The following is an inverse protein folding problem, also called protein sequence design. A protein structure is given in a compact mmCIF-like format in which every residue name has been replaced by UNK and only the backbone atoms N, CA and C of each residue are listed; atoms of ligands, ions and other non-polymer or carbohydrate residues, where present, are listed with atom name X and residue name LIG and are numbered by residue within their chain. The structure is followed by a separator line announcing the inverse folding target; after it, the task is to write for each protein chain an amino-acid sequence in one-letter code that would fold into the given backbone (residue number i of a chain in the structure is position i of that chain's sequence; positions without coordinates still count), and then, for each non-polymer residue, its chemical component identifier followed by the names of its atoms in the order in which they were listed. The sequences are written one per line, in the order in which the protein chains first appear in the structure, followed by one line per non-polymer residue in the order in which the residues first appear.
data_IF_728417194804
#
_entry.id   IF_728417194804
#
_cell.length_a   1.000
_cell.length_b   1.000
_cell.length_c   1.000
_cell.angle_alpha   90.00
_cell.angle_beta   90.00
_cell.angle_gamma   90.00
#
_symmetry.space_group_name_H-M   'P 1'
#
loop_
_entity.id
_entity.type
_entity.pdbx_description
1 polymer ?
#
# COMPACT_ATOMS: atom_id res chain seq x y z
N UNK A 1 40.33 16.04 -37.57
CA UNK A 1 38.80 15.80 -37.12
C UNK A 1 37.79 16.25 -38.97
N UNK A 2 37.09 15.26 -39.42
CA UNK A 2 36.47 15.62 -40.50
C UNK A 2 35.27 16.00 -40.38
N UNK A 3 35.53 17.42 -40.77
CA UNK A 3 33.91 18.67 -40.91
C UNK A 3 33.24 17.84 -41.13
N UNK A 4 33.00 16.62 -42.13
CA UNK A 4 31.63 15.59 -42.19
C UNK A 4 30.96 15.33 -41.40
N UNK A 5 32.41 14.39 -40.12
CA UNK A 5 31.78 14.16 -38.86
C UNK A 5 30.82 14.66 -37.53
N UNK A 6 31.19 16.56 -38.27
CA UNK A 6 30.27 17.40 -37.15
C UNK A 6 28.84 17.38 -37.82
N UNK A 7 28.60 17.56 -39.31
CA UNK A 7 26.95 17.91 -39.39
C UNK A 7 26.49 16.31 -39.55
N UNK A 8 26.80 15.44 -39.40
CA UNK A 8 26.05 13.82 -39.21
C UNK A 8 26.03 13.74 -37.85
N UNK A 9 26.61 14.09 -36.83
CA UNK A 9 26.55 14.28 -35.37
C UNK A 9 25.47 15.26 -34.85
N UNK A 10 25.57 16.86 -35.59
CA UNK A 10 24.29 17.77 -35.24
C UNK A 10 22.60 16.96 -35.66
N UNK A 11 22.79 16.77 -36.84
CA UNK A 11 21.44 15.61 -37.52
C UNK A 11 20.98 14.87 -37.21
N UNK A 12 21.90 13.85 -35.91
CA UNK A 12 21.50 12.61 -35.59
C UNK A 12 20.83 13.14 -34.43
N UNK A 13 20.98 14.04 -33.59
CA UNK A 13 20.65 14.65 -32.04
C UNK A 13 19.30 15.55 -32.01
N UNK A 14 19.65 16.52 -33.96
CA UNK A 14 18.23 16.84 -33.55
C UNK A 14 17.18 15.89 -34.18
N UNK A 15 17.36 14.45 -34.93
CA UNK A 15 16.19 13.81 -35.22
C UNK A 15 15.89 12.91 -34.21
N UNK A 16 16.64 12.59 -33.44
CA UNK A 16 16.31 11.47 -32.42
C UNK A 16 15.88 12.25 -31.05
N UNK A 17 16.12 13.50 -30.24
CA UNK A 17 16.06 14.10 -29.26
C UNK A 17 14.60 14.88 -29.30
N UNK A 18 14.45 15.35 -30.39
CA UNK A 18 13.19 16.49 -30.51
C UNK A 18 11.78 15.66 -30.03
N UNK A 19 11.67 14.35 -30.43
CA UNK A 19 10.55 13.80 -30.22
C UNK A 19 10.17 13.40 -28.53
N UNK A 20 11.41 13.38 -28.02
CA UNK A 20 11.71 12.81 -26.44
C UNK A 20 11.04 14.17 -26.36
N UNK A 21 11.81 15.13 -25.77
CA UNK A 21 11.36 16.28 -25.07
C UNK A 21 9.72 16.78 -25.55
N UNK A 22 9.13 16.75 -26.19
CA UNK A 22 8.13 16.88 -26.92
C UNK A 22 6.77 15.77 -26.33
N UNK A 23 7.06 14.89 -25.77
CA UNK A 23 6.76 14.04 -25.10
C UNK A 23 6.51 14.18 -23.24
N UNK A 24 7.51 14.74 -22.70
CA UNK A 24 7.94 15.37 -21.03
C UNK A 24 7.06 16.49 -20.90
N UNK A 25 6.50 17.48 -21.91
CA UNK A 25 6.06 18.10 -21.85
C UNK A 25 4.41 18.53 -21.64
N UNK A 26 3.94 17.72 -22.04
CA UNK A 26 2.18 17.51 -22.10
C UNK A 26 1.75 16.78 -20.73
N UNK A 27 2.78 16.39 -19.43
CA UNK A 27 1.93 15.70 -18.17
C UNK A 27 2.06 16.62 -17.30
N UNK A 28 2.10 17.78 -17.43
CA UNK A 28 1.86 19.08 -16.59
C UNK A 28 1.31 19.69 -16.27
N UNK A 29 -0.02 19.70 -16.33
CA UNK A 29 -1.45 20.41 -16.24
C UNK A 29 -2.58 19.17 -15.63
N UNK A 30 -1.85 18.87 -13.89
CA UNK A 30 -3.47 18.01 -13.13
C UNK A 30 -3.25 19.07 -12.00
N UNK A 31 -5.36 19.68 -12.02
CA UNK A 31 -5.41 20.51 -11.16
C UNK A 31 -5.06 20.19 -9.49
N UNK A 32 -4.87 21.12 -8.70
CA UNK A 32 -5.12 21.39 -7.21
C UNK A 32 -6.62 21.08 -6.88
N UNK A 33 -6.54 19.78 -6.54
CA UNK A 33 -8.08 19.69 -5.82
C UNK A 33 -7.67 19.02 -3.57
N UNK A 34 -8.03 20.12 -3.28
CA UNK A 34 -8.37 20.41 -1.64
C UNK A 34 -8.24 18.50 -0.69
N UNK A 35 -7.34 18.56 0.15
CA UNK A 35 -8.30 17.23 0.87
C UNK A 35 -9.16 17.12 1.60
N UNK A 36 -10.54 16.64 1.40
CA UNK A 36 -11.33 16.82 2.43
C UNK A 36 -11.04 15.07 3.47
N UNK A 37 -11.18 15.85 4.55
CA UNK A 37 -11.12 14.86 5.63
C UNK A 37 -12.09 13.69 5.59
N UNK A 38 -12.19 12.58 5.39
CA UNK A 38 -12.67 11.13 6.38
C UNK A 38 -12.53 10.07 6.20
N UNK A 39 -12.11 9.75 7.50
CA UNK A 39 -11.30 8.70 8.24
C UNK A 39 -12.43 7.80 8.62
N UNK A 40 -12.78 6.46 8.19
CA UNK A 40 -13.81 5.60 8.63
C UNK A 40 -13.17 4.40 7.74
N UNK A 41 -12.40 3.70 8.49
CA UNK A 41 -12.02 1.94 7.88
C UNK A 41 -11.98 1.31 9.24
N UNK A 42 -12.30 0.65 9.69
CA UNK A 42 -12.34 -0.36 10.96
C UNK A 42 -11.66 -1.61 10.59
N UNK A 43 -10.49 -1.84 11.43
CA UNK A 43 -9.77 -2.85 12.00
C UNK A 43 -10.35 -3.84 13.06
N UNK A 44 -10.57 -4.76 12.65
CA UNK A 44 -11.30 -6.03 13.69
C UNK A 44 -9.87 -6.46 14.38
N UNK A 45 -9.53 -5.90 15.62
CA UNK A 45 -8.71 -6.00 16.70
C UNK A 45 -9.04 -8.06 16.75
N UNK A 46 -7.54 -8.22 16.76
CA UNK A 46 -7.75 -9.78 17.48
C UNK A 46 -6.95 -9.82 18.83
N UNK A 47 -7.43 -10.30 19.60
CA UNK A 47 -7.16 -10.64 20.84
C UNK A 47 -6.20 -11.67 20.93
N UNK A 48 -5.21 -11.24 21.90
CA UNK A 48 -4.30 -12.23 23.32
C UNK A 48 -4.94 -12.54 24.44
N UNK A 49 -5.21 -13.54 24.69
CA UNK A 49 -5.75 -14.04 26.31
C UNK A 49 -4.72 -13.64 26.92
N UNK A 50 -4.46 -13.33 28.24
CA UNK A 50 -3.44 -13.53 29.33
C UNK A 50 -4.30 -13.60 30.40
N UNK A 51 -4.21 -14.63 30.85
CA UNK A 51 -4.31 -15.64 31.90
C UNK A 51 -3.51 -14.49 33.31
N UNK A 52 -4.41 -14.26 34.34
CA UNK A 52 -3.97 -13.39 35.34
C UNK A 52 -3.68 -14.39 36.81
N UNK A 53 -2.46 -13.99 37.46
CA UNK A 53 -2.07 -13.92 38.83
C UNK A 53 -1.60 -13.13 39.32
N UNK A 54 -2.75 -12.53 40.00
CA UNK A 54 -2.73 -11.99 41.40
C UNK A 54 -1.36 -11.63 41.91
N UNK A 55 -0.60 -10.46 42.16
CA UNK A 55 -0.40 -9.83 43.66
C UNK A 55 -0.14 -8.68 43.95
N UNK A 56 -1.13 -8.74 45.00
CA UNK A 56 -1.24 -7.31 45.77
C UNK A 56 -0.15 -6.34 46.23
N UNK A 57 0.11 -5.20 45.47
CA UNK A 57 0.81 -4.52 45.94
C UNK A 57 -0.10 -2.61 45.86
N UNK A 58 -0.63 -2.05 47.23
CA UNK A 58 -1.61 -0.93 47.42
C UNK A 58 -0.17 0.42 47.67
N UNK A 59 0.06 0.85 46.66
CA UNK A 59 0.09 2.09 46.85
C UNK A 59 -1.24 3.23 46.22
N UNK A 60 -1.16 4.01 47.22
CA UNK A 60 -1.98 5.74 46.75
C UNK A 60 -2.36 6.29 45.42
N UNK A 61 -2.87 6.45 44.89
CA UNK A 61 -3.65 7.68 43.78
C UNK A 61 -4.24 8.65 44.64
N UNK A 62 -3.75 9.70 44.86
CA UNK A 62 -4.44 11.01 45.41
C UNK A 62 -4.00 12.05 43.87
N UNK A 63 -4.71 12.06 42.95
CA UNK A 63 -5.74 12.82 42.86
C UNK A 63 -5.06 14.59 42.66
N UNK A 64 -5.39 15.36 41.84
CA UNK A 64 -5.38 16.48 41.26
C UNK A 64 -5.49 17.12 40.24
N UNK A 65 -6.55 17.34 39.47
CA UNK A 65 -6.81 18.53 38.70
C UNK A 65 -6.41 19.61 38.62
N UNK A 66 -5.81 20.37 38.48
CA UNK A 66 -6.24 22.25 38.39
C UNK A 66 -5.40 22.95 37.47
N UNK A 67 -5.68 23.16 35.93
CA UNK A 67 -6.25 24.42 35.72
C UNK A 67 -5.90 25.49 36.84
N UNK A 68 -5.04 26.30 36.43
CA UNK A 68 -5.00 27.90 37.10
C UNK A 68 -4.42 28.43 36.37
N UNK A 69 -4.61 29.38 35.43
CA UNK A 69 -4.38 31.02 35.65
C UNK A 69 -3.28 31.16 34.81
N UNK A 70 -2.77 31.62 34.07
CA UNK A 70 -1.35 32.73 33.60
C UNK A 70 -1.95 34.04 34.66
N UNK A 71 -1.56 33.99 35.24
CA UNK A 71 -1.21 35.59 36.48
C UNK A 71 -0.02 35.91 35.90
N UNK A 72 -0.63 36.97 35.37
CA UNK A 72 0.75 38.51 34.81
C UNK A 72 1.05 38.56 36.27
N UNK A 73 2.91 38.01 36.14
CA UNK A 73 3.23 38.90 37.28
C UNK A 73 4.10 40.25 36.73
N UNK A 74 3.07 41.17 37.30
CA UNK A 74 3.88 42.19 37.51
C UNK A 74 4.82 42.30 38.35
N UNK A 75 5.81 43.08 37.66
CA UNK A 75 7.35 43.46 37.98
C UNK A 75 6.72 44.57 39.23
N UNK A 76 6.70 43.98 40.78
CA UNK A 76 6.87 44.70 41.45
C UNK A 76 8.41 45.77 41.82
N UNK A 77 8.93 46.73 40.40
CA UNK A 77 9.60 47.34 41.23
C UNK A 77 9.32 48.29 42.48
N UNK A 78 10.02 47.58 43.77
CA UNK A 78 9.92 48.58 44.37
C UNK A 78 10.81 49.33 44.30
N UNK A 79 10.46 50.44 43.66
CA UNK A 79 11.15 51.99 44.11
C UNK A 79 11.32 52.51 45.58
N UNK A 80 11.73 51.69 46.14
CA UNK A 80 11.60 52.21 47.74
C UNK A 80 12.95 53.49 47.61
N UNK A 81 12.47 54.74 47.65
CA UNK A 81 13.00 55.65 47.91
C UNK A 81 13.58 56.10 48.60
N UNK A 82 14.95 55.62 48.66
CA UNK A 82 15.81 55.91 50.04
C UNK A 82 16.14 57.31 49.49
N UNK A 83 15.52 58.35 50.26
CA UNK A 83 15.69 59.47 50.58
C UNK A 83 17.22 59.41 51.32
N UNK A 84 18.09 59.65 50.09
CA UNK A 84 19.80 59.93 50.84
C UNK A 84 19.38 61.75 50.71
N UNK A 85 19.32 61.91 52.05
CA UNK A 85 19.35 63.14 52.67
C UNK A 85 20.82 63.40 52.46
N UNK A 86 21.29 64.08 51.32
CA UNK A 86 22.61 64.19 51.77
C UNK A 86 22.99 65.64 51.85
N UNK A 87 23.03 65.57 53.50
CA UNK A 87 23.35 66.59 54.01
C UNK A 87 24.58 66.78 54.37
N UNK A 88 24.86 68.07 53.13
CA UNK A 88 26.39 68.38 52.84
C UNK A 88 26.04 69.66 53.77
N UNK A 89 25.77 69.86 54.76
CA UNK A 89 25.71 70.86 56.20
C UNK A 89 26.33 70.94 57.16
N UNK A 90 27.91 70.26 57.25
CA UNK A 90 28.81 70.24 58.20
C UNK A 90 30.19 71.21 57.92
N UNK A 91 29.94 71.93 57.12
CA UNK A 91 30.72 73.18 56.25
C UNK A 91 30.21 74.54 56.84
N UNK A 92 29.47 74.97 57.53
CA UNK A 92 29.12 76.36 57.86
C UNK A 92 29.01 76.94 59.33
N UNK A 93 29.11 75.38 60.36
CA UNK A 93 28.54 75.90 61.48
C UNK A 93 30.15 76.57 62.70
N UNK A 94 31.21 76.50 61.85
CA UNK A 94 32.33 76.46 62.58
C UNK A 94 32.64 77.95 62.72
N UNK A 95 32.13 79.41 61.49
CA UNK A 95 32.66 80.58 61.61
C UNK A 95 32.53 81.26 62.14
N UNK A 96 30.90 80.95 63.18
CA UNK A 96 29.99 82.32 63.51
C UNK A 96 29.93 82.34 64.85
N UNK A 97 30.79 81.27 65.87
CA UNK A 97 30.97 80.92 66.85
C UNK A 97 32.43 81.98 67.93
N UNK A 98 32.79 82.46 67.02
CA UNK A 98 34.48 83.57 67.57
C UNK A 98 33.79 85.39 67.58
N UNK A 99 33.28 85.64 68.40
CA UNK A 99 33.82 86.94 68.72
C UNK A 99 33.20 87.30 70.36
N UNK A 100 33.27 87.20 71.10
CA UNK A 100 33.05 86.88 72.43
C UNK A 100 34.54 86.70 72.95
N UNK A 101 34.98 87.89 73.96
CA UNK A 101 36.32 88.00 74.42
C UNK A 101 36.50 87.84 76.31
N UNK A 102 35.17 86.70 76.43
CA UNK A 102 36.03 86.18 77.69
C UNK A 102 36.55 85.41 78.05
N UNK A 103 37.60 85.07 79.05
CA UNK A 103 38.57 83.96 79.12
C UNK A 103 37.75 82.53 79.22
N UNK A 104 36.40 82.55 79.61
CA UNK A 104 36.09 80.88 79.93
C UNK A 104 35.91 80.44 78.63
N UNK A 105 35.27 81.54 77.50
CA UNK A 105 35.11 80.79 76.20
C UNK A 105 35.92 80.30 75.48
N UNK A 106 37.45 80.64 75.86
CA UNK A 106 38.66 79.69 75.41
C UNK A 106 38.38 78.32 75.79
N UNK A 107 38.26 78.07 76.78
CA UNK A 107 38.21 76.39 77.24
C UNK A 107 37.20 76.01 76.78
N UNK A 108 35.97 76.70 76.50
CA UNK A 108 34.35 76.32 76.22
C UNK A 108 34.79 75.75 74.73
N UNK A 109 35.73 76.80 73.71
CA UNK A 109 35.86 76.80 72.28
C UNK A 109 36.82 75.57 72.11
N UNK A 110 37.67 75.03 72.88
CA UNK A 110 38.59 74.20 72.90
C UNK A 110 37.95 72.92 72.94
N UNK A 111 36.98 72.49 73.76
CA UNK A 111 35.83 71.38 74.30
C UNK A 111 35.40 70.92 72.95
N UNK A 112 34.68 72.34 72.58
CA UNK A 112 33.88 72.29 71.53
C UNK A 112 34.51 71.29 70.01
N UNK A 113 36.11 72.09 70.15
CA UNK A 113 36.73 71.55 69.23
C UNK A 113 37.44 69.92 69.01
N UNK A 114 37.40 69.77 69.90
CA UNK A 114 37.91 68.08 70.57
C UNK A 114 36.85 67.73 70.36
N UNK A 115 35.49 67.58 70.99
CA UNK A 115 34.69 67.04 70.33
C UNK A 115 34.24 66.94 69.12
N UNK A 116 34.24 68.01 68.25
CA UNK A 116 34.25 67.61 66.76
C UNK A 116 35.80 67.17 65.95
N UNK A 117 36.33 67.35 67.09
CA UNK A 117 37.52 66.35 65.91
C UNK A 117 37.15 64.79 66.20
N UNK A 118 37.05 64.77 67.51
CA UNK A 118 36.47 63.03 67.94
C UNK A 118 34.87 62.83 67.29
N UNK A 119 33.94 63.52 66.62
CA UNK A 119 32.92 63.03 66.28
C UNK A 119 33.55 62.87 64.60
N UNK A 120 34.03 63.80 63.79
CA UNK A 120 34.79 63.57 62.57
C UNK A 120 35.41 62.28 62.62
N UNK A 121 36.16 61.56 63.55
CA UNK A 121 37.42 60.70 63.44
C UNK A 121 35.75 59.71 63.84
N UNK A 122 34.81 59.77 64.64
CA UNK A 122 33.89 58.58 65.14
C UNK A 122 33.03 58.26 63.72
N UNK A 123 32.62 59.68 62.72
CA UNK A 123 31.90 59.35 61.88
C UNK A 123 32.84 58.62 60.94
N UNK A 124 33.63 59.10 60.82
CA UNK A 124 34.99 58.34 59.53
C UNK A 124 34.91 56.62 59.70
N UNK A 125 35.47 56.50 60.75
CA UNK A 125 35.28 54.99 61.57
C UNK A 125 33.81 54.34 61.09
N UNK A 126 32.96 54.53 61.26
CA UNK A 126 31.54 54.68 61.14
C UNK A 126 31.43 54.40 59.53
N UNK A 127 31.68 55.33 58.76
CA UNK A 127 31.43 54.98 57.48
C UNK A 127 32.28 54.06 56.88
N UNK A 128 33.37 54.30 57.39
CA UNK A 128 34.62 52.49 56.67
C UNK A 128 33.86 51.39 57.28
N UNK A 129 33.31 51.26 58.27
CA UNK A 129 32.38 49.87 59.11
C UNK A 129 30.93 49.60 57.76
N UNK A 130 30.59 50.34 57.56
CA UNK A 130 29.63 50.64 56.56
C UNK A 130 29.44 50.17 55.53
N UNK A 131 31.01 50.63 54.51
CA UNK A 131 31.57 50.40 53.34
C UNK A 131 31.90 48.87 53.27
N UNK A 132 32.77 48.33 54.50
CA UNK A 132 33.49 47.14 54.74
C UNK A 132 32.12 46.22 55.29
N UNK A 133 31.12 46.32 55.73
CA UNK A 133 29.35 45.38 55.47
C UNK A 133 28.84 45.65 54.28
N UNK A 134 28.75 46.87 53.67
CA UNK A 134 28.23 46.81 52.44
C UNK A 134 29.19 45.92 51.36
N UNK A 135 30.36 46.23 51.30
CA UNK A 135 31.28 45.37 50.26
C UNK A 135 31.24 43.37 51.03
N UNK A 136 31.17 42.98 52.43
CA UNK A 136 30.84 41.95 52.66
C UNK A 136 29.97 41.46 52.09
N UNK A 137 27.86 42.46 52.20
CA UNK A 137 27.08 41.66 51.78
C UNK A 137 26.97 41.26 50.73
N UNK A 138 27.36 42.66 49.43
CA UNK A 138 27.27 42.25 48.51
C UNK A 138 28.22 41.58 47.76
N UNK A 139 29.30 40.93 48.67
CA UNK A 139 30.60 39.78 47.73
C UNK A 139 29.53 38.34 48.11
N UNK A 140 28.83 37.87 49.39
CA UNK A 140 28.21 37.23 50.08
C UNK A 140 26.95 36.65 49.21
N UNK A 141 26.04 37.34 48.57
CA UNK A 141 24.99 37.77 48.25
C UNK A 141 25.51 37.04 46.24
N UNK A 142 26.39 37.75 45.98
CA UNK A 142 26.99 37.47 44.75
C UNK A 142 27.23 36.01 44.10
N UNK A 143 28.16 35.83 45.38
CA UNK A 143 28.73 34.05 45.55
C UNK A 143 27.34 33.39 45.86
N UNK A 144 26.09 33.74 46.75
CA UNK A 144 25.33 32.43 46.37
C UNK A 144 24.50 32.90 45.56
N UNK A 145 24.50 33.57 44.73
CA UNK A 145 23.76 34.12 43.28
C UNK A 145 24.77 32.98 42.18
N UNK A 146 25.36 33.34 42.28
CA UNK A 146 26.41 32.65 40.64
C UNK A 146 26.36 31.10 41.56
N UNK A 147 26.73 30.48 42.74
CA UNK A 147 26.40 29.48 43.04
C UNK A 147 25.28 28.43 43.03
N UNK A 148 24.36 29.10 43.14
CA UNK A 148 22.90 28.61 42.81
C UNK A 148 22.33 28.48 41.12
N UNK A 149 22.33 29.97 40.82
CA UNK A 149 22.27 30.00 38.89
C UNK A 149 23.51 28.27 38.08
N UNK A 150 25.03 28.46 38.81
CA UNK A 150 25.63 27.31 37.78
C UNK A 150 25.35 26.25 38.25
N UNK A 151 24.63 26.10 39.68
CA UNK A 151 24.12 24.29 40.02
C UNK A 151 23.18 24.61 39.40
N UNK A 152 22.15 25.31 38.55
CA UNK A 152 21.00 25.12 37.81
C UNK A 152 21.34 25.20 36.54
N UNK A 153 22.16 25.46 35.93
CA UNK A 153 22.79 25.64 34.64
C UNK A 153 23.50 24.13 34.20
N UNK A 154 24.58 23.87 35.80
CA UNK A 154 24.92 22.01 35.13
C UNK A 154 23.64 21.52 35.39
N UNK A 155 22.60 21.35 35.99
CA UNK A 155 21.64 20.42 35.81
C UNK A 155 20.76 20.47 34.70
N UNK A 156 20.32 21.76 34.20
CA UNK A 156 19.83 21.54 32.64
C UNK A 156 20.88 20.88 31.76
N UNK A 157 22.16 21.31 31.46
CA UNK A 157 22.98 21.03 30.73
C UNK A 157 22.93 19.82 30.48
N UNK A 158 23.04 18.73 31.87
CA UNK A 158 23.23 17.23 32.31
C UNK A 158 21.57 16.60 31.78
N UNK A 159 20.75 17.40 31.82
CA UNK A 159 19.39 16.91 31.35
C UNK A 159 19.15 16.83 29.70
N UNK A 160 19.42 18.64 29.34
CA UNK A 160 19.57 18.68 27.44
C UNK A 160 20.58 17.37 27.23
N UNK A 161 22.22 17.64 27.92
CA UNK A 161 22.43 16.20 27.14
C UNK A 161 21.87 14.88 27.05
N UNK A 162 21.44 14.79 28.40
CA UNK A 162 20.87 13.43 27.97
C UNK A 162 19.56 12.77 27.54
N UNK A 163 18.91 13.93 27.41
CA UNK A 163 17.88 13.81 25.80
C UNK A 163 18.28 14.38 24.72
N UNK A 164 19.19 14.99 23.90
CA UNK A 164 20.15 14.67 22.99
C UNK A 164 20.95 13.31 23.03
N UNK A 165 21.08 12.42 23.80
CA UNK A 165 21.88 11.39 23.86
C UNK A 165 20.26 9.99 23.16
N UNK A 166 19.52 10.31 24.05
CA UNK A 166 18.45 9.61 23.63
C UNK A 166 17.84 9.62 22.17
N UNK A 167 17.93 11.12 21.77
CA UNK A 167 16.78 11.41 20.56
C UNK A 167 18.02 10.94 19.62
N UNK A 168 19.37 10.88 19.64
CA UNK A 168 20.35 10.15 18.75
C UNK A 168 20.65 8.78 18.54
N UNK A 169 20.42 8.07 19.51
CA UNK A 169 19.81 6.71 19.79
C UNK A 169 19.03 6.21 19.03
N UNK A 170 17.90 6.65 19.32
CA UNK A 170 16.48 6.89 18.25
C UNK A 170 16.43 6.91 16.78
N UNK A 171 17.08 8.08 16.32
CA UNK A 171 17.67 8.46 15.16
C UNK A 171 18.44 7.45 14.34
N UNK A 172 19.33 6.86 15.22
CA UNK A 172 20.52 5.67 14.77
C UNK A 172 19.03 3.98 14.37
N UNK A 173 18.49 4.21 15.71
CA UNK A 173 17.82 3.34 15.48
C UNK A 173 16.74 2.88 14.12
N UNK A 174 16.37 4.03 13.66
CA UNK A 174 15.31 4.17 12.68
C UNK A 174 16.03 4.42 10.98
N UNK A 175 17.52 4.88 11.15
CA UNK A 175 17.98 4.94 9.96
C UNK A 175 18.33 3.41 10.44
N UNK A 176 18.65 2.65 10.52
CA UNK A 176 19.15 0.59 10.53
C UNK A 176 17.61 0.45 9.82
N UNK A 177 16.85 1.24 10.98
CA UNK A 177 15.36 0.20 10.18
C UNK A 177 15.14 0.46 8.89
N UNK A 178 15.24 1.36 8.44
CA UNK A 178 15.22 1.76 7.22
C UNK A 178 15.88 1.33 5.93
N UNK A 179 17.27 1.30 6.27
CA UNK A 179 18.66 0.65 5.86
C UNK A 179 18.15 -0.41 5.20
N UNK A 180 17.45 -1.44 6.42
CA UNK A 180 16.93 -2.65 6.09
C UNK A 180 15.76 -2.99 5.26
N UNK A 181 14.74 -2.40 5.76
CA UNK A 181 13.46 -2.43 4.83
C UNK A 181 14.21 -2.11 3.14
N UNK A 182 14.43 -0.78 2.96
CA UNK A 182 14.99 -0.78 1.46
C UNK A 182 16.37 -1.70 1.14
N UNK A 183 16.62 -2.07 1.70
CA UNK A 183 17.39 -3.79 1.06
C UNK A 183 16.41 -4.43 0.69
N UNK A 184 15.80 -4.82 1.51
CA UNK A 184 14.56 -5.90 1.31
C UNK A 184 13.81 -5.53 -0.02
N UNK A 185 13.20 -4.15 -0.11
CA UNK A 185 12.36 -3.80 -1.40
C UNK A 185 13.29 -4.06 -3.11
N UNK A 186 14.73 -3.29 -2.44
CA UNK A 186 15.88 -3.54 -3.20
C UNK A 186 15.80 -4.82 -3.96
N UNK A 187 15.62 -6.34 -2.98
CA UNK A 187 15.89 -7.33 -3.28
C UNK A 187 14.51 -8.20 -4.20
N UNK A 188 13.43 -7.94 -3.54
CA UNK A 188 12.33 -7.78 -4.52
C UNK A 188 12.62 -7.59 -5.80
N UNK A 189 12.99 -6.27 -6.00
CA UNK A 189 13.04 -5.30 -7.31
C UNK A 189 13.87 -6.22 -8.72
N UNK A 190 14.92 -6.66 -7.86
CA UNK A 190 15.78 -6.96 -8.40
C UNK A 190 15.57 -8.51 -8.97
N UNK A 191 14.70 -9.12 -8.41
CA UNK A 191 14.19 -10.79 -8.83
C UNK A 191 13.29 -10.10 -9.54
N UNK A 192 12.39 -9.38 -10.31
CA UNK A 192 11.50 -8.45 -10.80
C UNK A 192 11.62 -8.56 -11.91
N UNK A 193 13.02 -7.78 -12.09
CA UNK A 193 13.53 -7.53 -13.18
C UNK A 193 14.49 -8.54 -13.85
N UNK A 194 14.78 -9.46 -13.15
CA UNK A 194 15.53 -10.75 -13.59
C UNK A 194 13.91 -11.59 -13.93
N UNK A 195 13.06 -11.78 -13.71
CA UNK A 195 12.42 -12.60 -13.95
C UNK A 195 11.51 -11.83 -15.35
N UNK A 196 11.58 -10.50 -15.57
CA UNK A 196 10.99 -9.90 -16.94
C UNK A 196 12.02 -10.34 -17.69
N UNK A 197 13.62 -9.98 -17.39
CA UNK A 197 14.56 -10.35 -18.49
C UNK A 197 14.53 -11.76 -18.89
N UNK A 198 14.07 -12.70 -18.29
CA UNK A 198 14.26 -14.03 -18.21
C UNK A 198 12.98 -14.36 -19.57
N UNK A 199 11.82 -13.61 -19.28
CA UNK A 199 10.62 -13.96 -20.11
C UNK A 199 11.21 -13.02 -21.33
N UNK A 200 11.88 -11.85 -21.49
CA UNK A 200 11.90 -11.08 -22.57
C UNK A 200 13.04 -12.31 -23.03
N UNK A 201 14.25 -12.56 -23.09
CA UNK A 201 14.60 -13.66 -23.13
C UNK A 201 14.64 -14.59 -23.85
N UNK A 202 12.94 -15.70 -23.73
CA UNK A 202 12.39 -16.37 -23.68
C UNK A 202 11.38 -15.77 -25.15
N UNK A 203 11.30 -14.36 -25.48
CA UNK A 203 10.51 -14.15 -26.52
C UNK A 203 11.47 -14.67 -28.01
N UNK A 204 10.70 -14.83 -28.67
CA UNK A 204 11.49 -15.87 -29.80
C UNK A 204 12.05 -14.22 -29.94
N UNK A 205 13.66 -14.56 -31.10
CA UNK A 205 14.32 -13.11 -31.48
C UNK A 205 13.73 -12.77 -32.73
N UNK A 206 13.28 -14.03 -33.84
CA UNK A 206 13.71 -13.79 -34.88
C UNK A 206 12.33 -13.67 -35.72
N UNK A 207 11.92 -12.53 -36.49
CA UNK A 207 11.13 -12.90 -37.53
C UNK A 207 10.16 -14.00 -38.18
N UNK A 208 11.11 -15.09 -38.31
CA UNK A 208 10.80 -16.47 -39.04
C UNK A 208 10.56 -16.78 -37.79
N UNK A 209 10.38 -17.60 -36.64
CA UNK A 209 9.25 -17.68 -35.40
C UNK A 209 8.28 -17.04 -34.95
N UNK A 210 8.09 -16.14 -35.20
CA UNK A 210 6.83 -15.34 -35.28
C UNK A 210 5.45 -15.57 -36.17
N UNK A 211 6.17 -15.94 -37.34
CA UNK A 211 5.50 -16.28 -38.18
C UNK A 211 4.80 -18.13 -38.84
N UNK A 212 5.36 -19.00 -37.34
CA UNK A 212 4.85 -20.12 -37.40
C UNK A 212 3.33 -20.58 -36.02
N UNK A 213 3.07 -18.49 -35.41
CA UNK A 213 1.88 -18.45 -34.81
C UNK A 213 1.23 -18.44 -36.23
N UNK A 214 0.44 -19.82 -36.19
CA UNK A 214 -0.52 -19.47 -37.23
C UNK A 214 -1.56 -18.29 -37.16
N UNK A 215 -1.83 -17.35 -38.09
CA UNK A 215 -2.56 -16.55 -37.74
C UNK A 215 -3.68 -16.80 -37.67
N UNK A 216 -4.10 -17.08 -36.17
CA UNK A 216 -5.36 -16.79 -35.20
C UNK A 216 -6.98 -15.98 -36.20
N UNK A 217 -6.12 -15.13 -36.89
CA UNK A 217 -6.86 -14.53 -37.60
C UNK A 217 -8.00 -15.19 -38.83
N UNK A 218 -6.97 -16.45 -39.19
CA UNK A 218 -7.39 -16.61 -40.45
C UNK A 218 -8.00 -18.27 -39.94
N UNK A 219 -8.05 -18.63 -38.94
CA UNK A 219 -8.36 -19.85 -38.21
C UNK A 219 -9.93 -19.98 -37.44
N UNK A 220 -10.05 -20.88 -37.88
CA UNK A 220 -11.78 -21.26 -36.71
C UNK A 220 -11.79 -22.94 -36.69
N UNK A 221 -12.29 -23.07 -35.66
CA UNK A 221 -12.83 -24.41 -35.15
C UNK A 221 -14.11 -25.21 -35.14
N UNK A 222 -13.96 -26.14 -35.70
CA UNK A 222 -15.78 -27.38 -35.91
C UNK A 222 -15.23 -28.07 -34.90
N UNK A 223 -16.54 -28.28 -34.34
CA UNK A 223 -16.72 -28.93 -33.05
C UNK A 223 -17.71 -29.74 -33.53
N UNK A 224 -17.39 -31.40 -32.93
CA UNK A 224 -18.51 -32.39 -32.78
C UNK A 224 -18.76 -32.76 -34.84
N UNK A 225 -17.58 -32.35 -35.42
CA UNK A 225 -17.50 -33.06 -37.00
C UNK A 225 -17.60 -34.63 -36.20
N UNK A 226 -18.31 -35.48 -37.21
CA UNK A 226 -18.10 -36.68 -37.20
C UNK A 226 -16.93 -37.18 -37.49
N UNK A 227 -16.16 -38.66 -37.07
CA UNK A 227 -14.88 -38.91 -37.36
C UNK A 227 -15.31 -39.99 -37.93
N UNK A 228 -14.65 -40.58 -39.10
CA UNK A 228 -14.54 -41.54 -40.04
C UNK A 228 -13.49 -42.16 -40.27
N UNK A 229 -12.84 -43.25 -40.10
CA UNK A 229 -11.38 -43.91 -39.95
C UNK A 229 -10.96 -43.73 -41.64
N UNK A 230 -9.86 -43.12 -41.68
CA UNK A 230 -9.06 -42.65 -42.52
C UNK A 230 -10.09 -41.56 -43.86
N UNK A 231 -10.37 -40.76 -42.70
CA UNK A 231 -11.30 -40.12 -43.59
C UNK A 231 -10.51 -38.73 -43.98
N UNK A 232 -10.46 -38.22 -45.40
CA UNK A 232 -10.04 -36.96 -45.72
C UNK A 232 -10.56 -35.66 -45.35
N UNK A 233 -10.10 -34.52 -43.96
CA UNK A 233 -10.86 -33.70 -43.25
C UNK A 233 -10.52 -32.37 -43.84
N UNK A 234 -9.91 -32.17 -45.15
CA UNK A 234 -10.25 -31.15 -45.90
C UNK A 234 -11.25 -31.32 -46.96
N UNK A 235 -11.38 -32.29 -47.16
CA UNK A 235 -12.66 -32.87 -48.37
C UNK A 235 -13.85 -32.82 -47.14
N UNK A 236 -13.42 -33.49 -46.05
CA UNK A 236 -14.73 -33.28 -45.16
C UNK A 236 -15.08 -31.78 -44.68
N UNK A 237 -14.50 -31.48 -44.88
CA UNK A 237 -14.74 -29.75 -44.34
C UNK A 237 -15.20 -28.93 -45.42
N UNK A 238 -15.02 -29.37 -47.03
CA UNK A 238 -14.80 -28.55 -48.04
C UNK A 238 -16.58 -28.95 -48.28
N UNK A 239 -17.31 -30.06 -48.09
CA UNK A 239 -18.27 -31.02 -48.17
C UNK A 239 -19.51 -30.12 -46.91
N UNK A 240 -18.81 -29.66 -45.70
CA UNK A 240 -19.49 -28.97 -44.76
C UNK A 240 -19.99 -27.17 -45.22
N UNK A 241 -19.08 -26.61 -45.76
CA UNK A 241 -18.79 -25.45 -46.13
C UNK A 241 -19.73 -25.45 -47.49
N UNK A 242 -20.10 -26.41 -48.36
CA UNK A 242 -20.54 -26.15 -49.95
C UNK A 242 -21.79 -26.31 -49.24
N UNK A 243 -22.46 -27.94 -48.72
CA UNK A 243 -23.62 -28.10 -48.44
C UNK A 243 -24.25 -27.62 -46.79
N UNK A 244 -23.55 -27.80 -46.15
CA UNK A 244 -24.01 -27.23 -44.50
C UNK A 244 -24.17 -25.71 -44.76
N UNK A 245 -23.23 -25.07 -45.04
CA UNK A 245 -23.27 -23.71 -45.56
C UNK A 245 -24.02 -22.74 -46.81
N UNK A 246 -24.34 -23.72 -47.76
CA UNK A 246 -24.00 -23.20 -48.64
C UNK A 246 -23.36 -22.45 -49.38
N UNK A 247 -22.21 -22.31 -49.19
CA UNK A 247 -21.02 -21.64 -49.86
C UNK A 247 -20.04 -22.15 -50.79
N UNK A 248 -20.27 -21.56 -52.05
CA UNK A 248 -19.77 -22.44 -52.88
C UNK A 248 -18.30 -21.57 -53.48
N UNK A 249 -18.28 -20.55 -53.13
CA UNK A 249 -16.46 -19.91 -53.20
C UNK A 249 -15.64 -19.52 -51.85
N UNK A 250 -15.48 -20.41 -51.03
CA UNK A 250 -15.34 -19.97 -49.72
C UNK A 250 -14.12 -21.16 -50.03
N UNK A 251 -12.81 -20.93 -49.86
CA UNK A 251 -11.42 -21.57 -49.86
C UNK A 251 -10.66 -21.95 -49.19
N UNK A 252 -10.33 -23.41 -48.60
CA UNK A 252 -9.43 -24.02 -47.41
C UNK A 252 -8.35 -24.03 -47.33
N UNK A 253 -7.46 -23.45 -47.08
CA UNK A 253 -6.04 -23.57 -46.93
C UNK A 253 -5.28 -24.78 -46.44
N UNK A 254 -5.93 -24.60 -45.04
CA UNK A 254 -5.31 -26.34 -44.67
C UNK A 254 -6.31 -26.57 -43.66
N UNK A 255 -6.75 -28.27 -43.40
CA UNK A 255 -7.61 -28.18 -41.85
C UNK A 255 -7.08 -29.64 -41.44
N UNK A 256 -6.80 -29.75 -40.02
CA UNK A 256 -6.17 -30.91 -39.44
C UNK A 256 -7.16 -30.96 -37.85
N UNK A 257 -7.43 -32.24 -37.70
CA UNK A 257 -8.41 -32.87 -36.45
C UNK A 257 -7.12 -33.02 -35.38
N UNK A 258 -7.51 -32.31 -33.91
CA UNK A 258 -7.03 -32.34 -32.94
C UNK A 258 -7.28 -33.68 -32.19
N UNK A 259 -6.47 -34.18 -31.51
CA UNK A 259 -7.03 -35.95 -31.03
C UNK A 259 -7.95 -35.44 -30.07
N UNK A 260 -8.90 -35.85 -29.94
CA UNK A 260 -10.03 -35.63 -28.30
C UNK A 260 -9.64 -36.45 -27.00
N UNK A 261 -9.71 -35.89 -25.86
CA UNK A 261 -8.85 -36.42 -24.55
C UNK A 261 -10.09 -37.29 -24.30
N UNK A 262 -11.00 -37.49 -24.82
CA UNK A 262 -12.33 -38.16 -24.56
C UNK A 262 -12.79 -38.90 -25.15
N UNK A 263 -12.57 -40.48 -24.55
CA UNK A 263 -13.33 -42.11 -26.14
C UNK A 263 -14.44 -41.25 -26.78
N UNK A 264 -14.51 -42.04 -27.89
CA UNK A 264 -15.89 -41.38 -28.28
C UNK A 264 -16.67 -40.34 -28.70
N UNK A 265 -15.72 -39.36 -28.58
CA UNK A 265 -16.25 -37.67 -28.42
C UNK A 265 -15.60 -37.80 -29.67
N UNK A 266 -15.67 -37.16 -31.54
CA UNK A 266 -14.93 -36.68 -32.33
C UNK A 266 -14.19 -35.89 -31.56
N UNK A 267 -12.41 -35.78 -32.33
CA UNK A 267 -11.25 -34.64 -32.28
C UNK A 267 -12.13 -33.07 -32.73
N UNK A 268 -11.52 -32.72 -31.95
CA UNK A 268 -11.68 -30.64 -32.36
C UNK A 268 -11.27 -30.75 -33.89
N UNK A 269 -11.77 -29.92 -34.74
CA UNK A 269 -10.81 -29.77 -36.45
C UNK A 269 -10.79 -28.44 -36.62
N UNK A 270 -9.04 -28.06 -36.23
CA UNK A 270 -8.56 -27.05 -36.63
C UNK A 270 -8.47 -26.50 -38.07
N UNK A 271 -9.36 -25.12 -38.60
CA UNK A 271 -9.40 -24.67 -39.95
C UNK A 271 -8.43 -23.75 -40.43
N UNK A 272 -7.98 -23.56 -41.60
CA UNK A 272 -7.56 -22.23 -41.88
C UNK A 272 -7.76 -21.87 -42.92
N UNK A 273 -8.46 -20.59 -43.00
CA UNK A 273 -8.89 -19.93 -44.42
C UNK A 273 -8.00 -19.70 -44.90
N UNK A 274 -8.48 -19.52 -46.82
CA UNK A 274 -7.56 -18.75 -47.59
C UNK A 274 -7.31 -17.44 -47.53
N UNK A 275 -8.77 -16.90 -46.88
CA UNK A 275 -8.60 -15.52 -46.88
C UNK A 275 -9.38 -14.83 -45.57
N UNK A 276 -9.38 -13.95 -44.87
CA UNK A 276 -10.29 -13.28 -44.19
C UNK A 276 -11.75 -13.24 -44.33
N UNK A 277 -11.73 -12.62 -45.42
CA UNK A 277 -13.38 -12.90 -46.46
C UNK A 277 -13.73 -13.82 -45.98
N UNK A 278 -13.32 -15.18 -46.21
CA UNK A 278 -13.63 -16.49 -46.73
C UNK A 278 -14.29 -17.03 -44.96
N UNK A 279 -13.04 -16.45 -44.24
CA UNK A 279 -13.91 -17.14 -42.62
C UNK A 279 -14.84 -16.09 -42.51
N UNK A 280 -14.56 -14.77 -42.81
CA UNK A 280 -16.33 -14.01 -42.36
C UNK A 280 -17.30 -14.61 -43.17
N UNK A 281 -17.50 -15.04 -44.25
CA UNK A 281 -18.75 -14.96 -44.88
C UNK A 281 -18.89 -16.77 -44.06
N UNK A 282 -17.84 -17.48 -43.62
CA UNK A 282 -18.21 -18.96 -43.29
C UNK A 282 -18.92 -18.37 -41.46
N UNK A 283 -18.13 -17.59 -40.75
CA UNK A 283 -19.24 -17.28 -39.57
C UNK A 283 -20.15 -16.56 -39.75
N UNK A 284 -20.55 -15.60 -40.75
CA UNK A 284 -21.75 -15.21 -40.58
C UNK A 284 -22.67 -16.65 -40.98
N UNK A 285 -22.90 -17.29 -42.01
CA UNK A 285 -23.53 -18.53 -42.30
C UNK A 285 -23.88 -19.42 -41.40
N UNK A 286 -22.57 -19.37 -40.28
CA UNK A 286 -22.67 -20.90 -39.50
C UNK A 286 -24.12 -21.18 -38.89
N UNK A 287 -25.19 -20.18 -38.70
CA UNK A 287 -26.10 -20.35 -38.37
C UNK A 287 -26.95 -21.70 -39.41
N UNK A 288 -26.74 -21.35 -40.79
CA UNK A 288 -27.77 -22.70 -41.55
C UNK A 288 -27.45 -24.06 -41.09
N UNK A 289 -26.31 -23.82 -40.51
CA UNK A 289 -26.07 -25.64 -39.99
C UNK A 289 -26.67 -25.94 -39.42
N UNK A 290 -28.06 -25.39 -37.99
CA UNK A 290 -28.46 -25.84 -37.50
C UNK A 290 -29.83 -26.44 -38.57
N UNK A 291 -30.07 -25.50 -39.60
CA UNK A 291 -31.44 -26.16 -40.26
C UNK A 291 -30.99 -27.44 -41.02
N UNK A 292 -29.71 -27.81 -41.76
CA UNK A 292 -29.87 -28.68 -42.15
C UNK A 292 -29.29 -30.24 -41.19
N UNK A 293 -30.20 -31.25 -41.23
CA UNK A 293 -30.68 -32.35 -41.09
C UNK A 293 -29.35 -33.23 -40.43
N UNK A 294 -27.98 -32.95 -41.28
CA UNK A 294 -26.92 -33.64 -41.16
C UNK A 294 -25.81 -32.95 -40.24
N UNK A 295 -26.09 -31.91 -40.13
CA UNK A 295 -24.95 -31.33 -39.82
C UNK A 295 -25.61 -30.16 -38.18
N UNK A 296 -26.97 -29.88 -37.92
CA UNK A 296 -27.35 -29.42 -37.04
C UNK A 296 -26.60 -29.36 -35.60
N UNK A 297 -25.78 -30.77 -35.46
CA UNK A 297 -25.15 -30.94 -34.22
C UNK A 297 -23.52 -30.45 -34.48
N UNK A 298 -23.05 -29.65 -35.32
CA UNK A 298 -21.85 -29.34 -36.12
C UNK A 298 -21.86 -27.56 -35.56
N UNK A 299 -20.39 -27.39 -34.95
CA UNK A 299 -20.39 -26.01 -34.29
C UNK A 299 -18.65 -25.32 -35.06
N UNK A 300 -19.16 -24.11 -35.64
CA UNK A 300 -17.85 -23.55 -35.80
C UNK A 300 -18.00 -22.13 -34.82
N UNK A 301 -16.57 -22.39 -34.20
CA UNK A 301 -16.46 -21.30 -33.63
C UNK A 301 -15.06 -20.21 -34.32
N UNK A 302 -15.14 -19.31 -33.42
CA UNK A 302 -13.08 -18.52 -33.55
C UNK A 302 -12.37 -19.22 -33.20
N UNK A 303 -10.87 -19.49 -33.62
CA UNK A 303 -10.00 -19.61 -32.66
C UNK A 303 -9.63 -18.62 -31.86
N UNK A 304 -9.64 -18.99 -30.88
CA UNK A 304 -9.23 -17.17 -30.12
C UNK A 304 -8.43 -18.45 -28.81
N UNK A 305 -7.20 -16.91 -28.60
CA UNK A 305 -5.96 -17.29 -27.60
C UNK A 305 -6.52 -17.68 -26.39
N UNK A 306 -5.83 -18.70 -25.91
CA UNK A 306 -5.77 -19.47 -24.27
C UNK A 306 -6.85 -18.58 -23.37
N UNK A 307 -5.83 -17.09 -23.21
CA UNK A 307 -6.35 -16.30 -22.30
C UNK A 307 -7.83 -15.66 -22.60
N UNK A 308 -8.05 -15.40 -23.57
CA UNK A 308 -9.32 -14.96 -24.26
C UNK A 308 -10.39 -16.08 -24.21
N UNK A 309 -10.05 -17.43 -24.16
CA UNK A 309 -11.13 -18.65 -24.23
C UNK A 309 -11.17 -18.02 -22.57
N UNK A 310 -10.33 -18.48 -21.82
CA UNK A 310 -10.69 -18.30 -20.55
C UNK A 310 -11.40 -17.11 -19.25
N UNK A 311 -11.26 -16.30 -20.16
CA UNK A 311 -11.77 -14.98 -19.51
C UNK A 311 -13.14 -14.79 -20.38
N UNK A 312 -13.66 -15.55 -21.81
CA UNK A 312 -14.92 -15.69 -22.12
C UNK A 312 -15.44 -16.69 -21.09
N UNK A 313 -14.79 -18.31 -21.49
CA UNK A 313 -15.61 -18.98 -19.81
C UNK A 313 -15.93 -18.64 -18.38
N UNK A 314 -15.30 -17.68 -17.99
CA UNK A 314 -15.27 -17.07 -17.01
C UNK A 314 -16.36 -16.00 -16.82
N UNK A 315 -16.30 -15.08 -17.43
CA UNK A 315 -17.36 -13.89 -18.10
C UNK A 315 -18.42 -14.76 -18.00
N UNK A 316 -19.16 -16.29 -18.92
CA UNK A 316 -20.10 -16.93 -19.46
C UNK A 316 -20.47 -17.40 -17.97
N UNK A 317 -19.76 -17.55 -16.95
CA UNK A 317 -19.83 -18.24 -15.70
C UNK A 317 -20.96 -17.00 -14.90
N UNK A 318 -19.60 -15.74 -14.76
CA UNK A 318 -20.78 -15.24 -14.26
C UNK A 318 -21.84 -14.36 -15.15
N UNK A 319 -22.03 -14.39 -16.18
CA UNK A 319 -23.49 -14.24 -16.63
C UNK A 319 -24.19 -14.97 -16.42
N UNK A 320 -24.15 -16.32 -16.35
CA UNK A 320 -25.42 -17.21 -16.12
C UNK A 320 -25.41 -17.42 -14.44
N UNK A 321 -24.29 -17.13 -13.56
CA UNK A 321 -24.79 -17.30 -12.53
C UNK A 321 -25.98 -15.66 -11.43
N UNK A 322 -25.10 -14.50 -12.03
CA UNK A 322 -25.96 -13.66 -11.93
C UNK A 322 -27.05 -12.86 -12.63
N UNK A 323 -27.23 -13.42 -13.58
CA UNK A 323 -27.76 -12.70 -15.10
C UNK A 323 -29.77 -13.55 -15.27
N UNK A 324 -29.73 -14.16 -13.88
CA UNK A 324 -30.93 -15.01 -13.95
C UNK A 324 -31.97 -14.87 -15.57
N UNK A 325 -30.96 -15.30 -16.34
CA UNK A 325 -31.42 -15.54 -17.84
C UNK A 325 -31.80 -14.45 -18.46
N UNK A 326 -31.16 -13.11 -18.16
CA UNK A 326 -31.73 -11.99 -18.73
C UNK A 326 -30.82 -11.75 -19.68
N UNK A 327 -29.57 -12.13 -19.20
CA UNK A 327 -28.25 -11.58 -20.02
C UNK A 327 -28.00 -12.62 -20.84
N UNK A 328 -27.44 -12.61 -22.05
CA UNK A 328 -26.32 -13.63 -23.05
C UNK A 328 -25.25 -12.92 -22.92
N UNK A 329 -24.05 -13.45 -23.18
CA UNK A 329 -22.58 -13.29 -23.68
C UNK A 329 -22.20 -13.60 -25.62
N UNK A 330 -22.37 -12.60 -26.11
CA UNK A 330 -21.88 -12.68 -27.38
C UNK A 330 -20.67 -12.18 -28.03
N UNK A 331 -19.89 -13.40 -27.70
CA UNK A 331 -18.43 -13.10 -28.26
C UNK A 331 -17.93 -12.68 -26.58
N UNK A 332 -17.30 -11.25 -26.74
CA UNK A 332 -16.79 -10.55 -25.43
C UNK A 332 -17.62 -9.54 -24.60
N UNK A 333 -18.54 -9.45 -25.48
CA UNK A 333 -19.66 -8.88 -24.95
C UNK A 333 -21.24 -9.42 -24.10
N UNK A 334 -21.35 -8.35 -23.29
CA UNK A 334 -22.99 -9.15 -22.46
C UNK A 334 -23.67 -7.57 -23.21
N UNK A 335 -24.33 -9.09 -23.47
CA UNK A 335 -25.69 -8.93 -23.99
C UNK A 335 -27.24 -8.71 -22.92
N UNK A 336 -27.68 -7.78 -22.96
CA UNK A 336 -29.50 -8.30 -22.42
C UNK A 336 -30.43 -9.09 -23.27
N UNK A 337 -31.07 -10.72 -22.71
CA UNK A 337 -31.82 -10.82 -23.99
C UNK A 337 -33.18 -10.02 -23.91
N UNK A 338 -33.15 -9.43 -25.29
CA UNK A 338 -34.68 -9.21 -25.41
C UNK A 338 -35.62 -9.88 -25.22
N UNK A 339 -36.87 -9.62 -24.77
CA UNK A 339 -38.13 -10.42 -24.42
C UNK A 339 -38.52 -11.13 -25.84
N UNK A 340 -38.40 -10.88 -26.91
CA UNK A 340 -38.60 -11.90 -28.00
C UNK A 340 -37.57 -13.03 -28.09
N UNK A 341 -36.50 -13.27 -27.81
CA UNK A 341 -35.58 -13.99 -28.19
C UNK A 341 -35.73 -14.98 -26.36
N UNK A 342 -36.29 -14.43 -25.33
CA UNK A 342 -36.72 -15.36 -24.05
C UNK A 342 -37.86 -15.76 -24.54
N UNK A 343 -38.86 -16.14 -25.24
CA UNK A 343 -40.24 -16.78 -25.73
C UNK A 343 -39.74 -17.98 -26.81
N UNK A 344 -38.44 -17.65 -27.84
CA UNK A 344 -38.20 -18.37 -28.29
C UNK A 344 -37.22 -19.78 -27.51
N UNK A 345 -36.83 -19.44 -26.09
CA UNK A 345 -35.81 -20.36 -25.60
C UNK A 345 -36.88 -20.66 -24.63
N UNK A 346 -37.81 -20.47 -24.43
CA UNK A 346 -38.93 -21.22 -23.22
C UNK A 346 -39.56 -22.28 -24.03
N UNK A 347 -40.14 -22.41 -25.42
CA UNK A 347 -40.57 -23.41 -25.96
C UNK A 347 -39.69 -24.46 -26.22
N UNK A 348 -38.51 -24.56 -26.22
CA UNK A 348 -37.63 -25.65 -26.24
C UNK A 348 -37.04 -26.45 -25.36
N UNK A 349 -37.31 -25.82 -24.06
CA UNK A 349 -36.86 -26.31 -22.58
C UNK A 349 -37.71 -26.98 -21.78
N UNK A 350 -38.82 -27.83 -22.09
CA UNK A 350 -39.19 -28.92 -21.23
C UNK A 350 -39.26 -30.32 -21.77
N UNK A 351 -37.96 -30.37 -22.43
CA UNK A 351 -38.11 -31.80 -23.16
C UNK A 351 -36.72 -32.92 -22.59
N UNK A 352 -35.85 -32.20 -21.82
CA UNK A 352 -34.51 -32.71 -21.70
C UNK A 352 -33.29 -32.07 -20.75
N UNK A 353 -33.22 -31.71 -19.52
CA UNK A 353 -31.89 -31.70 -18.80
C UNK A 353 -32.17 -31.43 -17.49
N UNK A 354 -33.18 -32.41 -16.88
CA UNK A 354 -33.45 -32.67 -14.61
C UNK A 354 -32.67 -33.67 -14.52
N UNK A 355 -31.52 -34.18 -14.85
CA UNK A 355 -30.74 -35.61 -14.29
C UNK A 355 -29.35 -35.43 -13.79
N UNK A 356 -28.15 -34.41 -13.94
CA UNK A 356 -26.76 -34.83 -13.83
C UNK A 356 -26.85 -33.16 -12.63
N UNK A 357 -26.97 -32.77 -12.30
CA UNK A 357 -25.84 -31.46 -11.15
C UNK A 357 -26.67 -31.72 -9.88
N UNK A 358 -26.06 -33.43 -8.94
CA UNK A 358 -26.34 -33.04 -7.71
C UNK A 358 -24.89 -33.74 -6.96
N UNK A 359 -23.64 -34.01 -7.39
CA UNK A 359 -23.01 -34.66 -7.12
C UNK A 359 -21.88 -34.01 -7.27
N UNK A 360 -21.70 -32.50 -6.85
CA UNK A 360 -20.26 -32.05 -6.98
C UNK A 360 -19.85 -31.36 -5.56
N UNK A 361 -21.53 -31.31 -4.64
CA UNK A 361 -21.15 -30.32 -3.16
C UNK A 361 -20.96 -31.52 -2.41
N UNK A 362 -20.06 -31.57 -2.05
CA UNK A 362 -19.04 -32.70 -0.81
C UNK A 362 -17.78 -33.44 -0.93
N UNK A 363 -16.91 -32.72 -0.98
CA UNK A 363 -15.47 -33.25 -1.18
C UNK A 363 -14.65 -32.32 -0.87
N UNK A 364 -14.52 -31.62 0.11
CA UNK A 364 -13.15 -30.42 0.18
C UNK A 364 -13.15 -30.67 2.13
N UNK A 365 -13.23 -31.54 3.15
CA UNK A 365 -12.92 -31.91 4.64
C UNK A 365 -12.73 -33.18 4.64
N UNK A 366 -11.32 -33.07 4.39
CA UNK A 366 -10.57 -34.36 4.84
C UNK A 366 -9.20 -34.15 4.46
N UNK A 367 -8.58 -33.47 5.02
CA UNK A 367 -7.07 -33.90 4.87
C UNK A 367 -6.16 -33.63 6.54
N UNK A 368 -5.31 -35.15 6.56
CA UNK A 368 -4.52 -35.06 7.22
C UNK A 368 -4.74 -35.00 8.86
N UNK A 369 -4.55 -36.22 9.34
CA UNK A 369 -4.43 -36.89 10.54
C UNK A 369 -3.81 -38.18 10.57
N UNK A 370 -2.13 -38.18 10.47
CA UNK A 370 -1.37 -39.13 11.04
C UNK A 370 -1.95 -41.08 10.94
N UNK A 371 -0.90 -41.55 10.17
CA UNK A 371 -0.40 -42.95 10.89
C UNK A 371 0.33 -43.48 10.08
N UNK A 372 1.50 -43.83 10.93
CA UNK A 372 2.88 -44.06 10.62
C UNK A 372 2.65 -45.72 11.05
N UNK A 373 3.13 -46.69 10.14
CA UNK A 373 2.95 -47.88 9.47
C UNK A 373 3.68 -48.50 10.21
N UNK A 374 3.29 -49.24 11.52
CA UNK A 374 3.58 -50.27 12.13
C UNK A 374 2.98 -51.88 11.80
N UNK A 375 4.07 -52.67 10.89
CA UNK A 375 3.31 -53.43 10.79
C UNK A 375 2.96 -54.16 12.43
N UNK A 376 1.99 -55.41 12.65
CA UNK A 376 2.37 -56.41 12.70
C UNK A 376 0.71 -57.48 13.13
N UNK A 377 0.89 -58.64 12.27
CA UNK A 377 -0.36 -59.63 12.89
C UNK A 377 -1.77 -59.77 13.10
N UNK A 378 -1.89 -60.85 12.22
CA UNK A 378 -2.97 -62.30 11.83
C UNK A 378 -3.78 -61.84 11.62
N UNK A 379 -4.32 -62.91 10.77
CA UNK A 379 -5.21 -64.16 10.39
C UNK A 379 -6.72 -63.69 11.25
N UNK A 380 -7.61 -64.29 10.00
CA UNK A 380 -8.69 -65.11 9.92
C UNK A 380 -10.14 -64.45 10.26
N UNK A 381 -11.31 -65.27 9.62
CA UNK A 381 -11.52 -66.00 8.85
C UNK A 381 -13.25 -65.17 7.96
N UNK A 382 -13.19 -65.50 7.12
CA UNK A 382 -14.38 -65.58 6.12
C UNK A 382 -16.07 -65.70 6.78
N UNK A 383 -16.47 -64.96 6.41
CA UNK A 383 -18.07 -65.31 6.41
C UNK A 383 -19.06 -65.12 4.98
N UNK A 384 -19.15 -66.12 4.56
CA UNK A 384 -20.16 -65.96 3.11
C UNK A 384 -21.39 -65.83 3.47
N UNK A 385 -22.38 -64.82 2.24
CA UNK A 385 -23.64 -64.33 2.35
C UNK A 385 -24.13 -64.73 0.97
N UNK A 386 -25.08 -65.20 0.78
CA UNK A 386 -25.74 -65.80 -0.58
C UNK A 386 -26.88 -65.16 -1.01
N UNK A 387 -26.06 -65.14 -2.11
CA UNK A 387 -27.22 -64.93 -3.69
C UNK A 387 -28.54 -64.65 -2.77
N UNK A 388 -29.42 -63.74 -3.36
CA UNK A 388 -30.97 -63.62 -3.54
C UNK A 388 -31.26 -63.07 -4.54
N UNK A 389 -31.35 -63.88 -5.57
CA UNK A 389 -32.19 -62.74 -6.75
C UNK A 389 -34.02 -62.46 -6.51
N UNK A 390 -34.24 -61.35 -6.98
CA UNK A 390 -35.70 -61.43 -7.67
C UNK A 390 -36.10 -61.40 -8.87
N UNK A 391 -36.87 -62.25 -9.55
CA UNK A 391 -37.41 -62.41 -10.90
C UNK A 391 -38.88 -61.28 -10.38
N UNK A 392 -39.03 -60.60 -11.49
CA UNK A 392 -40.73 -60.20 -11.20
C UNK A 392 -40.97 -60.01 -13.00
N UNK A 393 -41.72 -60.95 -13.42
CA UNK A 393 -42.69 -61.07 -14.77
C UNK A 393 -43.48 -59.92 -14.02
N UNK A 394 -44.40 -59.46 -15.21
CA UNK A 394 -45.36 -58.50 -15.19
C UNK A 394 -45.78 -57.94 -16.46
N UNK A 395 -46.77 -58.85 -17.35
CA UNK A 395 -47.33 -58.43 -18.15
C UNK A 395 -48.80 -57.52 -17.54
N UNK A 396 -49.07 -56.53 -18.19
CA UNK A 396 -50.45 -56.32 -19.04
C UNK A 396 -50.51 -55.65 -20.15
#
# INVERSE_FOLDING_TARGET
MDPMSKELAEQYVEEVMTPIVKKVSVSADIHEERPVSNFNNSIIGSTPDFKSKKKVGKRRLSNENNSRDVKKQRSNTMNDKVYIIEGDNTKSVTSELISSKSPEDKDLKAMVFDLTVSMNSFCDKMTTRIDNIETSITKKISDMINKKVDTAIRKLKNEVQKDINKISEKVDDNIITLKDNLKGEIEILRKEVTNATNTITQLPKTTAEMQNRTDTRLNAIIRNLPETRGENIISKVNGLIKDGLILKDVKIKSAERKISRRDNVPGIVLIAFHSSDDKRKAMEEKRKLKDSRNFKNIFIEHDLPKSQRMMNSNLRNIVRTIGKHQLELRGSRVQVKTAENIRKQSDYSDGSQRHHERQYENRSEQDNYNRESDEYFQRRPRGNYQNRGYNRNGKY
#
